data_IF_383751428845
#
_entry.id   IF_383751428845
#
_cell.length_a   1.000
_cell.length_b   1.000
_cell.length_c   1.000
_cell.angle_alpha   90.00
_cell.angle_beta   90.00
_cell.angle_gamma   90.00
#
_symmetry.space_group_name_H-M   'P 1'
#
loop_
_entity.id
_entity.type
_entity.pdbx_description
1 polymer ?
#
# COMPACT_ATOMS: atom_id res chain seq x y z
N UNK A 1 -1.20 61.38 -25.10
CA UNK A 1 -0.88 59.75 -26.31
C UNK A 1 -1.73 59.03 -25.16
N UNK A 2 -2.50 57.95 -26.20
CA UNK A 2 -3.12 56.55 -25.57
C UNK A 2 -2.00 55.52 -24.81
N UNK A 3 -1.98 54.82 -23.81
CA UNK A 3 -1.51 54.16 -23.06
C UNK A 3 -1.61 52.80 -24.49
N UNK A 4 -0.55 52.10 -24.42
CA UNK A 4 -0.29 50.83 -25.44
C UNK A 4 -1.22 49.75 -24.49
N UNK A 5 -1.89 49.05 -25.24
CA UNK A 5 -2.88 47.78 -24.50
C UNK A 5 -3.04 46.86 -24.90
N UNK A 6 -2.41 45.20 -24.27
CA UNK A 6 -2.08 43.98 -24.65
C UNK A 6 -3.19 43.16 -25.55
N UNK A 7 -3.65 43.68 -26.14
CA UNK A 7 -5.16 43.29 -27.01
C UNK A 7 -4.31 42.75 -28.68
N UNK A 8 -4.39 41.72 -29.15
CA UNK A 8 -3.85 41.46 -30.29
C UNK A 8 -4.65 41.84 -31.59
N UNK A 9 -5.94 42.07 -31.11
CA UNK A 9 -6.45 42.15 -32.40
C UNK A 9 -7.30 43.92 -32.30
N UNK A 10 -6.41 45.03 -31.76
CA UNK A 10 -6.95 46.28 -31.02
C UNK A 10 -6.17 47.31 -32.13
N UNK A 11 -6.84 47.98 -33.17
CA UNK A 11 -5.84 48.81 -33.69
C UNK A 11 -5.10 49.71 -32.79
N UNK A 12 -4.33 50.03 -32.71
CA UNK A 12 -3.39 51.09 -32.43
C UNK A 12 -2.59 51.86 -32.86
N UNK A 13 -2.06 53.18 -32.37
CA UNK A 13 -0.75 54.04 -33.03
C UNK A 13 0.90 53.74 -32.41
N UNK A 14 0.84 52.21 -32.74
CA UNK A 14 2.10 52.01 -32.31
C UNK A 14 2.59 50.96 -33.55
N UNK A 15 3.85 50.96 -33.69
CA UNK A 15 4.75 50.08 -34.51
C UNK A 15 4.06 48.35 -34.82
N UNK A 16 4.12 47.01 -35.00
CA UNK A 16 4.00 46.22 -35.49
C UNK A 16 4.84 45.45 -34.09
N UNK A 17 6.22 46.28 -34.17
CA UNK A 17 7.26 45.41 -33.53
C UNK A 17 7.46 46.07 -31.85
N UNK A 18 6.55 47.35 -31.86
CA UNK A 18 6.45 47.89 -30.31
C UNK A 18 6.07 46.79 -28.85
N UNK A 19 7.01 46.95 -28.39
CA UNK A 19 6.73 45.91 -26.72
C UNK A 19 6.92 46.93 -25.74
N UNK A 20 5.84 47.36 -25.03
CA UNK A 20 5.48 48.41 -23.96
C UNK A 20 6.51 47.86 -22.58
N UNK A 21 7.03 48.91 -22.31
CA UNK A 21 7.96 48.92 -20.68
C UNK A 21 7.57 47.95 -19.79
N UNK A 22 6.56 47.69 -19.58
CA UNK A 22 5.32 47.04 -18.75
C UNK A 22 5.22 45.91 -18.98
N UNK A 23 5.81 45.19 -20.33
CA UNK A 23 5.69 43.88 -20.78
C UNK A 23 6.72 42.42 -19.98
N UNK A 24 7.35 43.16 -19.23
CA UNK A 24 8.66 41.95 -18.14
C UNK A 24 7.71 42.13 -17.06
N UNK A 25 7.24 42.75 -16.66
CA UNK A 25 6.39 43.36 -15.40
C UNK A 25 5.16 42.23 -15.11
N UNK A 26 4.59 41.63 -15.79
CA UNK A 26 3.59 40.41 -15.72
C UNK A 26 4.34 39.03 -16.11
N UNK A 27 5.72 39.29 -16.21
CA UNK A 27 6.84 37.73 -16.41
C UNK A 27 6.69 37.13 -14.81
N UNK A 28 5.51 35.78 -14.18
CA UNK A 28 5.56 35.13 -13.27
C UNK A 28 6.44 34.08 -13.69
N UNK A 29 7.67 34.40 -12.79
CA UNK A 29 8.42 33.40 -12.42
C UNK A 29 8.36 32.22 -11.12
N UNK A 30 8.54 31.33 -11.53
CA UNK A 30 8.70 30.11 -10.61
C UNK A 30 7.32 29.84 -9.73
N UNK A 31 5.91 30.98 -10.15
CA UNK A 31 4.89 30.91 -9.27
C UNK A 31 4.28 29.27 -9.11
N UNK A 32 4.45 28.04 -9.26
CA UNK A 32 4.13 27.13 -9.30
C UNK A 32 4.91 25.93 -8.08
N UNK A 33 6.52 26.66 -7.97
CA UNK A 33 7.31 26.04 -6.83
C UNK A 33 6.61 26.00 -5.49
N UNK A 34 6.36 24.44 -5.58
CA UNK A 34 5.83 24.06 -4.20
C UNK A 34 7.09 23.86 -3.49
N UNK A 35 7.27 24.75 -1.94
CA UNK A 35 8.11 24.77 -0.94
C UNK A 35 7.99 23.01 -0.27
N UNK A 36 8.74 21.93 -0.31
CA UNK A 36 8.33 21.03 0.09
C UNK A 36 9.56 20.84 1.85
N UNK A 37 8.79 20.20 2.54
CA UNK A 37 9.62 20.53 3.93
C UNK A 37 10.22 19.06 3.50
N UNK A 38 11.41 18.95 3.72
CA UNK A 38 12.15 17.69 3.89
C UNK A 38 11.86 16.49 4.78
N UNK A 39 11.23 17.22 5.73
CA UNK A 39 10.79 16.01 6.69
C UNK A 39 9.52 15.26 6.51
N UNK A 40 8.43 15.74 5.86
CA UNK A 40 7.61 15.16 5.44
C UNK A 40 7.56 14.87 4.19
N UNK A 41 8.54 15.07 2.94
CA UNK A 41 9.24 14.03 1.92
C UNK A 41 9.07 12.82 2.82
N UNK A 42 10.89 13.11 3.25
CA UNK A 42 11.26 11.55 4.19
C UNK A 42 10.17 10.83 4.73
N UNK A 43 9.08 11.14 5.58
CA UNK A 43 8.03 10.18 6.02
C UNK A 43 7.18 9.62 4.99
N UNK A 44 6.70 10.43 3.82
CA UNK A 44 5.89 9.92 2.99
C UNK A 44 6.96 8.95 2.02
N UNK A 45 8.32 9.09 1.91
CA UNK A 45 8.63 7.90 1.25
C UNK A 45 9.33 7.09 2.36
N UNK A 46 9.42 7.15 3.05
CA UNK A 46 9.60 6.25 4.28
C UNK A 46 8.61 4.88 4.34
N UNK A 47 7.47 5.14 4.26
CA UNK A 47 6.52 4.82 4.32
C UNK A 47 5.63 3.45 3.20
N UNK A 48 6.48 4.09 2.15
CA UNK A 48 6.35 3.39 0.66
C UNK A 48 7.74 1.92 0.78
N UNK A 49 8.73 2.87 1.21
CA UNK A 49 9.64 1.57 1.30
C UNK A 49 8.77 0.51 2.57
N UNK A 50 8.21 0.95 3.53
CA UNK A 50 7.63 -0.44 4.81
C UNK A 50 6.96 -1.00 3.97
N UNK A 51 6.01 -0.78 3.20
CA UNK A 51 4.86 -1.76 2.48
C UNK A 51 5.25 -2.42 1.91
N UNK A 52 6.38 -1.32 1.03
CA UNK A 52 7.29 -2.70 0.09
C UNK A 52 7.96 -3.75 0.84
N UNK A 53 8.38 -3.29 1.83
CA UNK A 53 9.38 -4.19 2.33
C UNK A 53 8.04 -4.99 3.45
N UNK A 54 7.03 -4.77 3.22
CA UNK A 54 5.98 -6.17 3.88
C UNK A 54 5.48 -7.37 2.76
N UNK A 55 5.56 -6.60 1.95
CA UNK A 55 5.56 -7.62 0.40
C UNK A 55 6.24 -8.61 0.40
N UNK A 56 7.48 -7.88 0.34
CA UNK A 56 8.96 -8.31 0.10
C UNK A 56 9.34 -9.65 0.92
N UNK A 57 8.80 -9.17 2.44
CA UNK A 57 9.04 -10.38 3.74
C UNK A 57 7.81 -11.61 3.45
N UNK A 58 6.67 -10.93 2.68
CA UNK A 58 5.66 -12.48 2.46
C UNK A 58 6.49 -13.37 1.41
N UNK A 59 7.20 -12.88 0.81
CA UNK A 59 7.53 -13.69 -0.42
C UNK A 59 8.53 -14.34 -0.04
N UNK A 60 9.96 -13.50 1.27
CA UNK A 60 10.46 -14.47 1.59
C UNK A 60 10.52 -15.43 2.99
N UNK A 61 9.16 -15.47 3.44
CA UNK A 61 8.71 -16.25 3.98
C UNK A 61 8.06 -17.63 3.10
N UNK A 62 7.71 -17.27 2.10
CA UNK A 62 7.43 -18.02 1.28
C UNK A 62 8.49 -19.11 0.61
N UNK A 63 9.34 -18.19 0.47
CA UNK A 63 10.49 -18.71 -0.07
C UNK A 63 11.40 -19.86 1.22
N UNK A 64 11.33 -19.31 2.39
CA UNK A 64 12.18 -20.14 3.32
C UNK A 64 11.16 -21.65 3.73
N UNK A 65 9.75 -21.17 3.55
CA UNK A 65 9.20 -22.33 3.44
C UNK A 65 9.29 -22.87 2.81
N UNK A 66 9.48 -23.10 1.47
CA UNK A 66 9.73 -23.89 -0.15
C UNK A 66 11.05 -24.39 -0.04
N UNK A 67 11.56 -23.95 0.52
CA UNK A 67 12.89 -24.15 0.83
C UNK A 67 13.01 -25.39 2.14
N UNK A 68 12.06 -25.27 2.50
CA UNK A 68 12.15 -25.95 3.75
C UNK A 68 13.56 -25.52 4.99
N UNK A 69 13.97 -24.54 5.06
CA UNK A 69 14.71 -23.25 5.72
C UNK A 69 14.21 -23.43 7.15
N UNK A 70 13.10 -23.07 7.54
CA UNK A 70 12.48 -22.85 8.84
C UNK A 70 11.25 -23.30 8.88
N UNK A 71 10.58 -23.45 9.81
CA UNK A 71 8.83 -24.44 10.18
C UNK A 71 7.97 -23.08 9.71
N UNK A 72 6.59 -23.70 9.04
CA UNK A 72 6.07 -22.49 8.61
C UNK A 72 5.26 -21.83 10.08
N UNK A 73 5.24 -22.59 10.99
CA UNK A 73 4.17 -22.58 12.06
C UNK A 73 4.99 -21.19 13.21
N UNK A 74 6.45 -20.98 12.98
CA UNK A 74 7.56 -19.83 13.50
C UNK A 74 7.00 -18.67 12.93
N UNK A 75 7.30 -18.18 12.53
CA UNK A 75 6.93 -16.85 11.37
C UNK A 75 5.24 -16.28 11.66
N UNK A 76 4.35 -17.25 11.43
CA UNK A 76 2.87 -17.02 11.71
C UNK A 76 2.66 -17.49 13.01
N UNK A 77 2.99 -17.98 14.37
CA UNK A 77 2.89 -17.62 15.72
C UNK A 77 3.28 -16.35 16.03
N UNK A 78 4.32 -15.75 15.75
CA UNK A 78 4.87 -14.27 16.13
C UNK A 78 3.86 -13.42 15.32
N UNK A 79 3.78 -13.47 13.97
CA UNK A 79 2.46 -12.76 13.20
C UNK A 79 1.35 -12.87 14.06
N UNK A 80 0.69 -13.56 14.55
CA UNK A 80 -0.56 -13.62 14.84
C UNK A 80 -0.58 -13.11 16.49
N UNK A 81 0.35 -13.68 17.61
CA UNK A 81 0.62 -12.64 18.69
C UNK A 81 0.86 -11.10 18.56
N UNK A 82 1.20 -10.73 17.33
CA UNK A 82 1.79 -9.35 17.06
C UNK A 82 0.36 -8.60 16.66
N UNK A 83 -0.83 -9.83 15.92
CA UNK A 83 -1.84 -9.30 15.04
C UNK A 83 -3.13 -9.19 16.55
N UNK A 84 -2.93 -10.02 17.18
CA UNK A 84 -3.89 -10.49 18.58
C UNK A 84 -3.39 -8.97 19.40
N UNK A 85 -1.90 -8.59 19.52
CA UNK A 85 -1.82 -7.67 20.53
C UNK A 85 -2.42 -6.37 19.79
N UNK A 86 -2.47 -6.22 18.63
CA UNK A 86 -2.67 -4.78 17.64
C UNK A 86 -4.59 -4.76 17.74
N UNK A 87 -5.19 -6.26 17.78
CA UNK A 87 -6.40 -6.25 17.97
C UNK A 87 -7.42 -5.63 19.37
N UNK A 88 -6.53 -6.44 20.27
CA UNK A 88 -6.64 -5.85 21.40
C UNK A 88 -6.36 -4.29 21.71
N UNK A 89 -5.46 -4.10 21.60
CA UNK A 89 -5.19 -2.67 21.61
C UNK A 89 -6.43 -1.66 20.92
N UNK A 90 -6.84 -2.10 19.46
CA UNK A 90 -7.78 -1.99 18.69
C UNK A 90 -9.45 -1.68 19.40
N UNK A 91 -9.37 -2.97 20.21
CA UNK A 91 -10.39 -3.27 21.18
C UNK A 91 -10.49 -2.02 22.22
N UNK A 92 -9.48 -1.62 22.68
CA UNK A 92 -9.75 -1.04 23.77
C UNK A 92 -10.24 0.41 23.28
N UNK A 93 -9.88 0.51 22.08
CA UNK A 93 -9.94 1.96 21.37
C UNK A 93 -12.01 1.89 21.11
N UNK A 94 -12.63 0.61 21.10
CA UNK A 94 -13.97 0.66 20.64
C UNK A 94 -14.03 -0.08 19.55
N UNK A 95 -13.34 -0.51 19.01
CA UNK A 95 -13.89 -1.37 17.70
C UNK A 95 -13.43 -3.12 18.17
N UNK A 96 -14.48 -3.61 18.67
CA UNK A 96 -15.36 -5.21 18.96
C UNK A 96 -15.23 -5.87 17.36
N UNK A 97 -15.66 -5.45 16.35
CA UNK A 97 -16.11 -5.93 15.19
C UNK A 97 -14.86 -6.82 14.81
N UNK A 98 -13.66 -6.19 14.49
CA UNK A 98 -12.49 -6.87 13.82
C UNK A 98 -12.02 -7.94 14.60
N UNK A 99 -12.21 -8.05 15.95
CA UNK A 99 -11.60 -9.36 16.10
C UNK A 99 -12.92 -10.37 15.45
N UNK A 100 -14.05 -10.31 15.66
CA UNK A 100 -14.40 -11.40 15.24
C UNK A 100 -14.41 -11.32 13.70
N UNK A 101 -14.33 -10.44 12.81
CA UNK A 101 -13.71 -10.88 11.50
C UNK A 101 -12.42 -11.61 11.53
N UNK A 102 -11.69 -10.97 11.87
CA UNK A 102 -10.06 -11.99 12.06
C UNK A 102 -10.20 -13.32 12.32
N UNK A 103 -11.23 -14.02 13.35
CA UNK A 103 -11.83 -15.31 13.81
C UNK A 103 -12.22 -15.54 12.77
N UNK A 104 -13.55 -15.65 12.24
CA UNK A 104 -13.44 -15.85 10.87
C UNK A 104 -12.87 -16.45 9.56
N UNK A 105 -12.06 -14.60 9.65
CA UNK A 105 -11.00 -15.51 8.42
C UNK A 105 -9.85 -16.37 8.48
N UNK A 106 -9.90 -16.98 10.03
CA UNK A 106 -8.93 -17.81 10.45
C UNK A 106 -9.43 -19.09 9.97
N UNK A 107 -10.83 -19.31 10.60
CA UNK A 107 -11.54 -20.51 10.06
C UNK A 107 -11.63 -20.91 8.96
N UNK A 108 -11.91 -20.21 7.89
CA UNK A 108 -12.54 -19.82 6.79
C UNK A 108 -11.55 -20.42 5.85
N UNK A 109 -10.04 -19.62 6.17
CA UNK A 109 -8.53 -19.78 5.65
C UNK A 109 -8.40 -21.49 5.58
N UNK A 110 -8.82 -21.75 7.28
CA UNK A 110 -8.35 -23.23 7.81
C UNK A 110 -9.57 -24.33 6.85
N UNK A 111 -10.46 -23.94 6.47
CA UNK A 111 -11.65 -24.93 5.63
C UNK A 111 -11.34 -24.91 4.36
N UNK A 112 -10.52 -23.78 3.73
CA UNK A 112 -10.54 -23.54 2.47
C UNK A 112 -9.12 -23.90 2.02
N UNK A 113 -8.18 -24.04 2.59
CA UNK A 113 -6.52 -24.37 2.77
C UNK A 113 -6.51 -26.24 1.91
N UNK A 114 -7.00 -26.97 1.91
CA UNK A 114 -7.09 -28.05 1.00
C UNK A 114 -7.25 -27.86 -0.22
N UNK A 115 -7.86 -26.92 -0.30
CA UNK A 115 -8.28 -26.18 -1.66
C UNK A 115 -7.57 -25.29 -2.63
N UNK A 116 -6.95 -24.54 -1.88
CA UNK A 116 -6.11 -23.47 -2.15
C UNK A 116 -4.90 -24.41 -2.55
N UNK A 117 -4.28 -25.39 -1.79
CA UNK A 117 -3.21 -26.22 -1.55
C UNK A 117 -3.43 -26.89 -3.55
N UNK A 118 -4.01 -27.11 -4.12
CA UNK A 118 -4.71 -27.96 -4.97
C UNK A 118 -4.87 -26.98 -6.48
N UNK A 119 -4.99 -26.09 -6.44
CA UNK A 119 -5.68 -24.37 -6.93
C UNK A 119 -4.63 -24.77 -8.35
N UNK A 120 -3.42 -24.60 -8.52
CA UNK A 120 -2.61 -24.19 -9.15
C UNK A 120 -1.52 -25.63 -9.17
N UNK A 121 -2.08 -26.77 -8.81
CA UNK A 121 -1.12 -27.78 -8.99
C UNK A 121 -1.01 -27.79 -10.65
N UNK A 122 -1.35 -27.82 -12.00
CA UNK A 122 -1.08 -28.36 -13.13
C UNK A 122 -0.77 -26.87 -13.66
N UNK A 123 0.29 -25.95 -12.54
CA UNK A 123 0.66 -24.69 -13.27
C UNK A 123 2.17 -24.66 -13.18
N UNK A 124 3.24 -24.39 -14.05
CA UNK A 124 4.42 -24.85 -13.82
C UNK A 124 4.73 -23.36 -13.08
N UNK A 125 6.07 -24.08 -12.30
CA UNK A 125 6.83 -23.22 -11.52
C UNK A 125 6.97 -21.83 -11.88
N UNK A 126 7.82 -21.90 -13.07
CA UNK A 126 8.23 -20.42 -13.83
C UNK A 126 7.05 -19.69 -13.89
N UNK A 127 5.82 -19.76 -14.40
CA UNK A 127 4.75 -19.37 -14.28
C UNK A 127 4.00 -18.52 -12.93
N UNK A 128 4.52 -19.54 -12.01
CA UNK A 128 3.55 -18.81 -10.84
C UNK A 128 4.83 -18.12 -10.27
N UNK A 129 5.97 -18.00 -10.47
CA UNK A 129 7.15 -16.87 -10.12
C UNK A 129 6.93 -15.61 -10.89
N UNK A 130 6.23 -15.86 -12.13
CA UNK A 130 5.99 -14.35 -12.98
C UNK A 130 5.02 -14.06 -12.57
N UNK A 131 3.99 -14.33 -12.23
CA UNK A 131 2.25 -14.56 -11.91
C UNK A 131 2.84 -13.88 -10.37
N UNK A 132 3.35 -13.82 -9.80
CA UNK A 132 3.48 -13.43 -8.20
C UNK A 132 4.48 -12.41 -8.24
N UNK A 133 5.03 -12.26 -9.41
CA UNK A 133 6.40 -11.17 -9.50
C UNK A 133 5.48 -9.76 -10.22
N UNK A 134 4.70 -10.38 -11.00
CA UNK A 134 3.66 -9.30 -11.86
C UNK A 134 2.94 -8.59 -10.41
N UNK A 135 2.15 -9.53 -9.23
CA UNK A 135 1.53 -9.09 -8.38
C UNK A 135 1.83 -8.30 -7.37
N UNK A 136 2.89 -8.34 -7.35
CA UNK A 136 3.57 -7.85 -5.71
C UNK A 136 3.92 -6.62 -6.62
N UNK A 137 4.50 -6.07 -8.08
CA UNK A 137 4.79 -4.98 -8.25
C UNK A 137 3.40 -4.17 -8.63
N UNK A 138 2.06 -5.03 -9.43
CA UNK A 138 0.72 -4.09 -9.29
C UNK A 138 0.26 -3.94 -7.75
N UNK A 139 0.53 -4.46 -6.74
CA UNK A 139 0.54 -3.98 -5.76
C UNK A 139 1.17 -2.64 -5.48
N UNK A 140 2.36 -2.54 -5.21
CA UNK A 140 3.16 -1.64 -4.88
C UNK A 140 2.33 -0.59 -5.67
N UNK A 141 2.36 -0.46 -6.87
CA UNK A 141 1.84 0.61 -8.08
C UNK A 141 0.48 1.56 -7.34
N UNK A 142 -0.60 0.33 -6.80
CA UNK A 142 -2.06 0.18 -6.39
C UNK A 142 -2.00 0.56 -5.21
N UNK A 143 -1.53 0.29 -4.46
CA UNK A 143 -1.32 0.67 -2.87
C UNK A 143 -1.81 2.05 -2.72
N UNK A 144 -2.59 2.27 -2.20
CA UNK A 144 -3.21 3.62 -1.58
C UNK A 144 -2.53 3.82 -0.36
N UNK A 145 -1.35 4.98 -0.31
CA UNK A 145 -0.76 4.99 0.96
C UNK A 145 -1.02 5.85 2.03
N UNK A 146 -1.80 6.62 1.60
CA UNK A 146 -2.78 7.77 2.38
C UNK A 146 -1.70 8.30 3.29
N UNK A 147 -1.22 9.63 2.76
CA UNK A 147 -0.20 10.31 3.27
C UNK A 147 -0.76 11.42 4.06
N UNK A 148 -1.42 11.73 3.97
CA UNK A 148 -2.09 12.60 5.12
C UNK A 148 -3.04 12.22 6.25
N UNK A 149 -3.51 11.14 6.40
CA UNK A 149 -4.05 10.64 6.89
C UNK A 149 -5.58 10.75 7.47
N UNK A 150 -5.79 12.03 6.39
CA UNK A 150 -7.42 12.37 6.51
C UNK A 150 -8.52 12.17 5.73
N UNK A 151 -7.87 11.23 4.49
CA UNK A 151 -8.51 10.67 3.42
C UNK A 151 -9.59 9.32 4.17
N UNK A 152 -10.29 8.96 3.31
CA UNK A 152 -10.48 7.76 3.54
C UNK A 152 -9.77 6.43 2.41
N UNK A 153 -9.08 5.64 2.96
CA UNK A 153 -8.20 4.33 2.88
C UNK A 153 -8.93 3.51 2.22
N UNK A 154 -8.74 3.50 0.69
CA UNK A 154 -9.50 2.49 0.12
C UNK A 154 -8.32 1.67 -0.82
N UNK A 155 -7.92 0.16 -0.05
CA UNK A 155 -6.54 -0.25 -0.37
C UNK A 155 -7.45 -1.64 -1.25
N UNK A 156 -8.66 -1.64 -1.41
CA UNK A 156 -9.56 -2.72 -2.35
C UNK A 156 -8.45 -3.75 -3.26
N UNK A 157 -8.10 -2.57 -4.09
CA UNK A 157 -7.13 -3.60 -5.07
C UNK A 157 -6.17 -3.69 -4.79
N UNK A 158 -5.25 -2.81 -3.83
CA UNK A 158 -3.97 -4.08 -3.34
C UNK A 158 -4.05 -4.72 -2.38
N UNK A 159 -5.38 -4.53 -1.41
CA UNK A 159 -5.56 -6.28 -0.55
C UNK A 159 -5.95 -7.27 -1.58
N UNK A 160 -6.48 -7.27 -2.68
CA UNK A 160 -7.20 -8.07 -3.74
C UNK A 160 -5.74 -8.66 -4.01
N UNK A 161 -4.61 -7.63 -4.72
CA UNK A 161 -3.32 -8.42 -5.46
C UNK A 161 -2.95 -9.23 -4.60
N UNK A 162 -2.88 -8.57 -3.23
CA UNK A 162 -1.96 -9.24 -2.08
C UNK A 162 -2.19 -10.26 -1.44
N UNK A 163 -3.95 -10.55 -1.54
CA UNK A 163 -4.50 -11.71 -1.20
C UNK A 163 -4.02 -13.06 -2.47
N UNK A 164 -4.09 -12.40 -3.52
CA UNK A 164 -4.11 -13.16 -4.69
C UNK A 164 -2.98 -13.83 -4.90
N UNK A 165 -1.94 -13.06 -4.49
CA UNK A 165 -0.18 -13.25 -4.62
C UNK A 165 -0.21 -14.36 -4.09
N UNK A 166 -0.39 -13.85 -2.28
CA UNK A 166 -0.33 -15.32 -1.70
C UNK A 166 -0.66 -16.53 -1.59
N UNK A 167 -2.19 -16.53 -2.50
CA UNK A 167 -2.97 -17.73 -2.77
C UNK A 167 -1.91 -18.39 -3.99
N UNK A 168 -1.28 -17.87 -4.73
CA UNK A 168 -1.00 -18.30 -6.04
C UNK A 168 0.92 -18.97 -5.85
N UNK A 169 1.48 -18.45 -4.92
CA UNK A 169 2.62 -19.09 -3.77
C UNK A 169 2.22 -20.00 -3.05
N UNK A 170 1.23 -20.17 -2.16
CA UNK A 170 0.81 -21.16 -1.54
C UNK A 170 0.08 -22.31 -2.00
N UNK A 171 -0.31 -22.40 -3.02
CA UNK A 171 0.00 -23.54 -3.88
C UNK A 171 0.54 -24.75 -4.06
N UNK A 172 1.90 -24.10 -3.82
CA UNK A 172 3.14 -24.58 -4.11
C UNK A 172 3.36 -25.43 -2.89
N UNK A 173 2.54 -25.23 -1.90
CA UNK A 173 3.25 -26.23 -0.42
C UNK A 173 2.55 -27.41 -0.55
N UNK A 174 3.44 -28.58 0.11
CA UNK A 174 3.12 -30.04 0.33
C UNK A 174 1.82 -30.16 1.49
N UNK A 175 1.96 -29.44 2.14
CA UNK A 175 0.50 -30.10 3.02
C UNK A 175 -0.15 -28.31 3.38
N UNK A 176 -1.36 -29.11 3.66
CA UNK A 176 -2.65 -28.03 4.04
C UNK A 176 -1.97 -27.14 5.24
N UNK A 177 -1.44 -27.65 5.98
CA UNK A 177 -1.34 -26.99 7.10
C UNK A 177 -0.36 -25.61 6.82
N UNK A 178 0.95 -26.00 6.09
CA UNK A 178 1.99 -24.96 5.51
C UNK A 178 1.22 -24.28 4.74
N UNK A 179 -0.12 -24.62 4.37
CA UNK A 179 -0.66 -23.29 3.43
C UNK A 179 -1.31 -22.32 4.37
N UNK A 180 -1.92 -23.10 5.13
CA UNK A 180 -3.04 -22.46 6.12
C UNK A 180 -1.83 -21.52 6.81
N UNK A 181 -0.79 -21.72 7.69
CA UNK A 181 0.33 -21.41 8.36
C UNK A 181 0.51 -20.12 7.08
N UNK A 182 1.28 -20.29 5.47
CA UNK A 182 2.10 -19.08 5.10
C UNK A 182 0.57 -18.03 4.55
N UNK A 183 -0.90 -18.25 4.34
CA UNK A 183 -1.71 -17.74 3.93
C UNK A 183 -1.81 -16.61 5.15
N UNK A 184 -2.31 -16.94 6.20
CA UNK A 184 -2.19 -16.42 7.57
C UNK A 184 -1.13 -15.32 8.12
N UNK A 185 0.02 -15.51 7.63
CA UNK A 185 1.05 -14.43 7.84
C UNK A 185 1.22 -13.58 6.92
N UNK A 186 0.62 -14.10 5.65
CA UNK A 186 0.62 -13.32 4.56
C UNK A 186 -0.54 -12.33 4.69
N UNK A 187 -1.38 -12.47 4.92
CA UNK A 187 -3.06 -11.33 5.39
C UNK A 187 -2.69 -10.53 6.43
N UNK A 188 -2.20 -11.51 7.39
CA UNK A 188 -1.63 -10.82 8.49
C UNK A 188 -0.44 -9.35 8.45
N UNK A 189 0.60 -9.62 7.78
CA UNK A 189 1.64 -9.24 6.96
C UNK A 189 1.17 -7.10 6.06
N UNK A 190 0.58 -8.46 5.16
CA UNK A 190 0.35 -7.54 4.00
C UNK A 190 -0.74 -6.36 3.91
N UNK A 191 -2.40 -6.67 4.64
CA UNK A 191 -3.33 -7.00 5.11
C UNK A 191 -3.21 -5.74 6.08
N UNK A 192 -3.14 -6.37 7.31
CA UNK A 192 -3.62 -5.64 8.85
C UNK A 192 -2.68 -5.42 9.05
N UNK A 193 -1.04 -5.20 9.21
CA UNK A 193 -0.57 -4.30 9.33
C UNK A 193 -0.45 -2.73 8.86
N UNK A 194 -0.69 -2.56 6.97
CA UNK A 194 -0.81 -1.74 6.55
C UNK A 194 -1.94 -0.95 7.19
N UNK A 195 -3.01 -1.46 7.32
CA UNK A 195 -4.85 -0.82 7.90
C UNK A 195 -4.71 -0.48 9.43
N UNK A 196 -3.25 -1.24 10.30
CA UNK A 196 -3.27 -1.05 11.79
C UNK A 196 -2.53 0.38 11.84
N UNK A 197 -1.40 0.33 10.07
CA UNK A 197 -0.38 1.77 10.73
C UNK A 197 -1.57 3.19 10.30
N UNK A 198 -2.37 2.81 9.00
CA UNK A 198 -3.04 3.64 9.19
C UNK A 198 -4.18 4.49 10.01
N UNK A 199 -4.67 3.50 10.58
CA UNK A 199 -5.24 3.86 12.13
C UNK A 199 -4.51 4.51 13.17
N UNK A 200 -3.67 3.96 13.31
CA UNK A 200 -2.65 4.82 14.09
C UNK A 200 -2.30 6.30 13.52
N UNK A 201 -1.75 6.30 12.39
CA UNK A 201 -1.88 7.41 11.76
C UNK A 201 -3.27 8.12 12.09
N UNK A 202 -4.47 7.47 11.71
CA UNK A 202 -5.48 9.42 11.80
C UNK A 202 -5.80 9.07 13.20
N UNK A 203 -5.39 8.41 14.35
CA UNK A 203 -5.81 8.57 15.85
C UNK A 203 -4.64 9.74 16.28
N UNK A 204 -3.29 9.59 15.63
CA UNK A 204 -2.15 10.29 15.90
C UNK A 204 -2.51 11.90 15.31
N UNK A 205 -2.98 11.95 14.06
CA UNK A 205 -3.38 12.80 13.48
C UNK A 205 -4.73 13.82 14.43
N UNK A 206 -5.60 13.06 14.62
CA UNK A 206 -6.54 13.66 15.54
C UNK A 206 -6.40 14.60 16.72
N UNK A 207 -5.20 13.61 17.14
CA UNK A 207 -4.87 14.46 18.89
C UNK A 207 -3.81 15.28 18.89
N UNK A 208 -3.45 15.77 18.04
CA UNK A 208 -2.27 17.29 17.30
C UNK A 208 -3.26 18.22 17.21
N UNK A 209 -4.35 17.80 16.77
CA UNK A 209 -5.32 18.57 16.21
C UNK A 209 -6.04 19.64 17.36
N UNK A 210 -6.21 18.93 18.33
CA UNK A 210 -6.91 18.73 20.00
C UNK A 210 -5.88 19.70 20.59
#
# INVERSE_FOLDING_TARGET
MEAWKKLLYLHQPFPDNYTDVSFLDQLKRNTTVAKYSYKKLFQDFSLIGLYASLLLLVNVNFTGIYASIWLPYLPTVISSGLALVCLVADARLGSTHQFRAYVVILVLLLLVSPVLRSLNESTSLDSIWAVSTILTVLNIICHDYSLDGTGNYRSILSTNMSFANGIVLASRLLSSMRVFSFLVFSIEVSILVPLFDFRLRQILTRAIMF
#
